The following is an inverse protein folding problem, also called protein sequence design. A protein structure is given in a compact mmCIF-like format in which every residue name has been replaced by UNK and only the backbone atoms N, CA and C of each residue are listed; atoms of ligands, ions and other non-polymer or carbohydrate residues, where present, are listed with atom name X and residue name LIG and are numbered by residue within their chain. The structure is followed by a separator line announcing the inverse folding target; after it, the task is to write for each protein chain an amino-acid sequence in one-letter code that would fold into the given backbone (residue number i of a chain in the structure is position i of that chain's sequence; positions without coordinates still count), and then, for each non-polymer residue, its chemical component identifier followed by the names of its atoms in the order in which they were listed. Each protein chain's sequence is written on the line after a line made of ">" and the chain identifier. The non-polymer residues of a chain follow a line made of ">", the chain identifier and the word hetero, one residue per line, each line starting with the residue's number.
data_IF_953858851043
#
_entry.id   IF_953858851043
#
_cell.length_a   1.000
_cell.length_b   1.000
_cell.length_c   1.000
_cell.angle_alpha   90.00
_cell.angle_beta   90.00
_cell.angle_gamma   90.00
#
_symmetry.space_group_name_H-M   'P 1'
#
loop_
_entity.id
_entity.type
_entity.pdbx_description
1 polymer ?
#
# COMPACT_ATOMS: atom_id res chain seq x y z
N UNK A 1 -36.21 -3.24 -55.71
CA UNK A 1 -36.36 -3.94 -53.93
C UNK A 1 -34.63 -4.59 -53.33
N UNK A 2 -34.40 -4.05 -52.69
CA UNK A 2 -32.90 -4.06 -52.59
C UNK A 2 -32.70 -5.56 -51.65
N UNK A 3 -31.87 -5.97 -51.72
CA UNK A 3 -31.19 -7.08 -50.64
C UNK A 3 -29.64 -7.31 -50.61
N UNK A 4 -29.40 -6.33 -49.29
CA UNK A 4 -28.16 -6.32 -48.95
C UNK A 4 -27.35 -7.69 -48.74
N UNK A 5 -26.43 -7.98 -49.17
CA UNK A 5 -25.79 -9.47 -48.96
C UNK A 5 -24.33 -8.65 -48.20
N UNK A 6 -24.31 -9.36 -46.67
CA UNK A 6 -23.13 -8.81 -46.48
C UNK A 6 -21.93 -9.31 -46.57
N UNK A 7 -20.50 -8.85 -46.85
CA UNK A 7 -19.04 -9.05 -47.18
C UNK A 7 -19.13 -9.79 -45.75
N UNK A 8 -17.82 -10.77 -45.77
CA UNK A 8 -17.14 -11.13 -44.81
C UNK A 8 -15.92 -10.26 -44.48
N UNK A 9 -16.22 -9.92 -43.02
CA UNK A 9 -14.99 -9.06 -42.41
C UNK A 9 -13.37 -10.02 -42.70
N UNK A 10 -12.78 -9.69 -43.06
CA UNK A 10 -11.58 -10.16 -43.44
C UNK A 10 -10.95 -10.56 -42.03
N UNK A 11 -9.96 -11.43 -42.02
CA UNK A 11 -9.76 -12.09 -40.77
C UNK A 11 -8.40 -10.94 -40.16
N UNK A 12 -8.46 -11.35 -38.85
CA UNK A 12 -7.36 -10.34 -37.98
C UNK A 12 -6.21 -11.24 -38.02
N UNK A 13 -5.12 -10.68 -38.73
CA UNK A 13 -3.87 -11.33 -39.13
C UNK A 13 -3.10 -11.53 -37.32
N UNK A 14 -3.43 -12.48 -36.92
CA UNK A 14 -2.29 -12.77 -35.28
C UNK A 14 -1.26 -12.41 -36.06
N UNK A 15 -0.06 -11.30 -35.23
CA UNK A 15 1.24 -11.46 -35.11
C UNK A 15 1.86 -12.90 -35.05
N UNK A 16 2.64 -13.04 -35.45
CA UNK A 16 3.58 -14.42 -35.55
C UNK A 16 4.00 -14.71 -34.07
N UNK A 17 3.20 -16.00 -33.41
CA UNK A 17 3.76 -16.31 -32.23
C UNK A 17 5.50 -16.47 -32.03
N UNK A 18 5.78 -15.61 -31.50
CA UNK A 18 6.88 -15.76 -31.07
C UNK A 18 7.51 -16.91 -29.57
N UNK A 19 7.85 -18.61 -30.35
CA UNK A 19 8.41 -19.34 -29.53
C UNK A 19 9.64 -18.92 -28.86
N UNK A 20 9.78 -19.15 -27.51
CA UNK A 20 11.45 -18.51 -27.01
C UNK A 20 11.53 -19.96 -26.12
N UNK A 21 12.85 -20.00 -26.23
CA UNK A 21 13.36 -22.02 -25.36
C UNK A 21 13.23 -21.21 -24.23
N UNK A 22 12.86 -22.25 -23.12
CA UNK A 22 12.90 -22.78 -22.00
C UNK A 22 14.08 -22.03 -21.08
N UNK A 23 14.88 -21.09 -21.17
CA UNK A 23 16.12 -20.59 -20.14
C UNK A 23 16.00 -18.74 -20.11
N UNK A 24 14.72 -18.48 -19.06
CA UNK A 24 14.57 -16.71 -18.97
C UNK A 24 15.03 -16.72 -17.63
N UNK A 25 15.64 -15.50 -17.35
CA UNK A 25 16.26 -14.88 -16.57
C UNK A 25 15.06 -13.82 -16.66
N UNK A 26 13.91 -13.74 -17.18
CA UNK A 26 13.16 -12.12 -17.95
C UNK A 26 11.51 -12.68 -16.64
N UNK A 27 11.31 -13.07 -15.84
CA UNK A 27 10.21 -13.36 -15.14
C UNK A 27 9.60 -11.72 -14.91
N UNK A 28 10.24 -10.65 -14.53
CA UNK A 28 10.29 -9.37 -14.07
C UNK A 28 9.37 -8.10 -15.01
N UNK A 29 10.08 -8.49 -15.71
CA UNK A 29 10.20 -7.45 -17.55
C UNK A 29 8.48 -7.93 -17.79
N UNK A 30 8.21 -9.54 -17.90
CA UNK A 30 6.55 -9.60 -18.34
C UNK A 30 5.59 -9.25 -17.07
N UNK A 31 6.01 -9.70 -16.09
CA UNK A 31 4.91 -9.14 -14.54
C UNK A 31 5.12 -7.31 -14.66
N UNK A 32 6.03 -6.98 -14.97
CA UNK A 32 5.77 -5.03 -15.55
C UNK A 32 5.15 -5.01 -16.34
N UNK A 33 5.37 -5.15 -17.68
CA UNK A 33 4.50 -4.81 -18.55
C UNK A 33 2.80 -5.45 -18.48
N UNK A 34 2.71 -6.69 -17.49
CA UNK A 34 1.62 -6.87 -17.51
C UNK A 34 0.88 -6.32 -16.39
N UNK A 35 1.40 -5.62 -15.45
CA UNK A 35 0.74 -4.45 -14.09
C UNK A 35 0.82 -3.09 -14.93
N UNK A 36 1.33 -2.93 -15.70
CA UNK A 36 1.55 -1.91 -16.65
C UNK A 36 -0.19 -1.68 -17.46
N UNK A 37 -0.41 -2.82 -18.09
CA UNK A 37 -2.20 -3.25 -18.45
C UNK A 37 -3.25 -3.56 -17.76
N UNK A 38 -2.91 -3.63 -16.39
CA UNK A 38 -3.95 -4.26 -15.53
C UNK A 38 -4.99 -3.10 -15.44
N UNK A 39 -5.75 -2.72 -16.02
CA UNK A 39 -6.69 -1.65 -15.75
C UNK A 39 -8.46 -2.11 -14.60
N UNK A 40 -7.52 -2.77 -13.48
CA UNK A 40 -8.77 -3.18 -12.61
C UNK A 40 -8.36 -2.78 -11.32
N UNK A 41 -8.77 -1.80 -10.83
CA UNK A 41 -8.40 -1.48 -9.24
C UNK A 41 -9.15 -2.34 -8.31
N UNK A 42 -7.74 -2.55 -7.22
CA UNK A 42 -8.19 -3.90 -6.38
C UNK A 42 -9.29 -2.97 -5.83
N UNK A 43 -10.56 -3.72 -4.80
CA UNK A 43 -11.80 -3.44 -4.02
C UNK A 43 -11.23 -2.44 -2.72
N UNK A 44 -10.85 -1.26 -2.63
CA UNK A 44 -10.84 -0.54 -1.62
C UNK A 44 -11.68 0.15 -0.51
N UNK A 45 -11.78 -0.08 0.53
CA UNK A 45 -12.78 0.38 1.60
C UNK A 45 -11.91 0.97 2.81
N UNK A 46 -12.90 1.49 3.37
CA UNK A 46 -12.33 2.88 4.38
C UNK A 46 -12.90 2.53 5.72
N UNK A 47 -11.53 2.31 6.91
CA UNK A 47 -12.50 3.02 8.07
C UNK A 47 -12.13 3.82 9.02
N UNK A 48 -13.37 4.63 9.73
CA UNK A 48 -13.23 6.21 9.83
C UNK A 48 -12.53 6.07 11.20
N UNK A 49 -11.18 7.62 11.53
CA UNK A 49 -11.27 7.57 12.91
C UNK A 49 -11.57 8.74 14.03
N UNK A 50 -12.40 9.38 13.19
CA UNK A 50 -12.94 10.50 13.86
C UNK A 50 -13.05 10.32 15.35
N UNK A 51 -13.82 9.52 15.58
CA UNK A 51 -14.63 9.06 16.32
C UNK A 51 -13.49 9.40 17.61
N UNK A 52 -12.54 7.95 17.24
CA UNK A 52 -11.37 7.80 18.49
C UNK A 52 -10.79 9.05 18.42
N UNK A 53 -10.13 9.44 17.53
CA UNK A 53 -9.30 10.54 17.99
C UNK A 53 -9.90 11.63 18.80
N UNK A 54 -11.01 11.99 18.33
CA UNK A 54 -11.96 12.94 19.24
C UNK A 54 -12.01 12.50 20.76
N UNK A 55 -12.14 11.40 20.82
CA UNK A 55 -12.42 10.43 22.02
C UNK A 55 -10.33 10.79 23.12
N UNK A 56 -9.46 10.76 22.47
CA UNK A 56 -8.07 10.56 22.75
C UNK A 56 -7.62 11.89 23.28
N UNK A 57 -8.10 13.25 22.43
CA UNK A 57 -7.52 14.38 22.04
C UNK A 57 -8.55 15.17 23.29
N UNK A 58 -9.66 14.20 23.49
CA UNK A 58 -10.60 15.00 24.66
C UNK A 58 -9.72 14.40 26.00
N UNK A 59 -9.25 13.36 26.35
CA UNK A 59 -8.81 12.62 27.03
C UNK A 59 -8.00 13.24 28.09
N UNK A 60 -7.67 12.65 29.35
CA UNK A 60 -6.94 13.59 30.70
C UNK A 60 -5.36 13.05 30.15
N UNK A 61 -4.84 11.64 29.63
CA UNK A 61 -3.48 11.46 28.95
C UNK A 61 -3.45 12.56 27.78
N UNK A 62 -4.12 12.80 26.75
CA UNK A 62 -3.65 14.06 26.00
C UNK A 62 -3.44 15.49 26.38
N UNK A 63 -4.65 15.92 27.42
CA UNK A 63 -4.03 16.85 28.00
C UNK A 63 -2.40 17.15 28.54
N UNK A 64 -2.01 15.70 29.07
CA UNK A 64 -0.67 16.10 29.87
C UNK A 64 0.35 15.71 28.81
N UNK A 65 -0.17 15.05 27.87
CA UNK A 65 1.08 14.63 26.92
C UNK A 65 1.65 15.43 26.24
N UNK A 66 0.56 15.95 25.28
CA UNK A 66 -0.04 16.86 24.45
C UNK A 66 1.65 17.90 24.64
N UNK A 67 1.51 19.18 25.65
CA UNK A 67 3.01 19.87 25.47
C UNK A 67 3.84 19.33 25.88
N UNK A 68 4.37 17.97 25.80
CA UNK A 68 5.61 17.40 25.68
C UNK A 68 6.08 16.22 24.93
N UNK A 69 5.33 16.08 24.37
CA UNK A 69 5.18 15.56 22.91
C UNK A 69 6.74 15.27 22.55
N UNK A 70 7.20 16.63 21.47
CA UNK A 70 8.03 17.13 21.37
C UNK A 70 9.65 16.88 21.75
N UNK A 71 9.57 16.91 23.10
CA UNK A 71 10.27 16.62 24.16
C UNK A 71 11.11 15.10 24.50
N UNK A 72 12.18 14.90 25.20
CA UNK A 72 12.74 13.62 25.34
C UNK A 72 11.59 12.87 26.45
N UNK A 73 10.67 13.19 27.01
CA UNK A 73 9.42 12.51 27.59
C UNK A 73 8.28 12.55 26.62
N UNK A 74 8.24 12.71 25.83
CA UNK A 74 7.36 12.25 24.70
C UNK A 74 7.63 11.05 24.03
N UNK A 75 8.34 10.17 24.14
CA UNK A 75 8.39 8.66 23.82
C UNK A 75 7.61 7.97 24.86
N UNK A 76 7.76 8.37 26.04
CA UNK A 76 6.91 7.29 27.02
C UNK A 76 5.64 8.00 27.47
N UNK A 77 5.21 8.91 27.00
CA UNK A 77 3.98 9.85 26.75
C UNK A 77 2.99 8.91 25.68
N UNK A 78 3.65 8.97 24.23
CA UNK A 78 2.82 8.13 23.27
C UNK A 78 3.04 6.79 23.64
N UNK A 79 3.57 5.93 24.37
CA UNK A 79 3.14 4.73 25.04
C UNK A 79 1.66 4.79 25.87
N UNK A 80 1.48 5.62 26.80
CA UNK A 80 0.04 5.91 27.14
C UNK A 80 -1.12 6.36 26.12
N UNK A 81 -0.80 6.84 25.24
CA UNK A 81 -1.31 7.75 24.61
C UNK A 81 -1.86 6.23 23.52
N UNK A 82 -1.15 5.30 22.62
CA UNK A 82 -1.03 4.28 22.23
C UNK A 82 -2.17 3.27 22.81
N UNK A 83 -1.86 2.84 24.11
CA UNK A 83 -2.42 1.52 24.84
C UNK A 83 -3.69 2.33 25.14
N UNK A 84 -4.36 3.61 25.46
CA UNK A 84 -5.40 4.43 25.40
C UNK A 84 -6.18 4.21 24.15
N UNK A 85 -5.89 4.71 23.10
CA UNK A 85 -6.23 4.32 20.97
C UNK A 85 -6.56 2.83 21.24
N UNK A 86 -5.81 1.52 21.66
CA UNK A 86 -6.37 0.68 21.27
C UNK A 86 -7.29 -0.11 22.38
N UNK A 87 -7.95 1.14 23.05
CA UNK A 87 -8.77 0.16 24.16
C UNK A 87 -10.17 0.92 24.32
N UNK A 88 -10.28 1.97 23.02
CA UNK A 88 -11.53 2.41 22.77
C UNK A 88 -12.79 1.22 22.34
N UNK A 89 -13.61 2.29 22.73
CA UNK A 89 -14.81 1.35 21.82
C UNK A 89 -15.08 1.43 20.38
N UNK A 90 -15.08 0.24 20.07
CA UNK A 90 -15.65 0.76 18.62
C UNK A 90 -17.62 1.53 18.31
N UNK A 91 -17.68 2.66 17.97
CA UNK A 91 -18.49 2.95 17.33
C UNK A 91 -19.43 2.32 16.66
N UNK A 92 -21.53 2.42 16.25
CA UNK A 92 -21.67 1.59 15.83
C UNK A 92 -21.58 1.46 14.49
N UNK A 93 -20.93 2.68 13.53
CA UNK A 93 -20.77 3.37 12.29
C UNK A 93 -19.25 1.96 12.11
N UNK A 94 -18.38 2.25 12.56
CA UNK A 94 -17.51 1.45 12.92
C UNK A 94 -17.54 0.08 13.00
N UNK A 95 -18.28 -0.42 13.73
CA UNK A 95 -18.58 -1.79 13.73
C UNK A 95 -19.40 -2.43 12.50
N UNK A 96 -20.41 -1.49 11.94
CA UNK A 96 -20.92 -1.89 11.10
C UNK A 96 -20.00 -1.54 9.51
N UNK A 97 -19.01 -0.86 9.51
CA UNK A 97 -17.86 -1.04 8.46
C UNK A 97 -16.72 -2.14 8.74
N UNK A 98 -17.02 -2.58 9.90
CA UNK A 98 -16.02 -3.55 9.66
C UNK A 98 -16.63 -5.06 9.23
N UNK A 99 -17.62 -5.03 9.88
CA UNK A 99 -18.89 -6.35 9.40
C UNK A 99 -18.95 -6.10 7.89
N UNK A 100 -19.25 -4.79 6.98
CA UNK A 100 -19.12 -4.84 5.61
C UNK A 100 -17.69 -5.42 5.10
N UNK A 101 -16.52 -4.84 5.27
CA UNK A 101 -15.47 -5.23 5.18
C UNK A 101 -15.33 -7.06 5.56
N UNK A 102 -15.31 -7.13 6.41
CA UNK A 102 -15.26 -9.23 6.92
C UNK A 102 -15.99 -10.09 5.53
N UNK A 103 -17.40 -9.05 5.39
CA UNK A 103 -18.46 -9.89 4.26
C UNK A 103 -18.00 -10.07 2.99
N UNK A 104 -17.25 -8.61 2.91
CA UNK A 104 -16.02 -8.60 1.54
C UNK A 104 -14.95 -9.53 1.05
N UNK A 105 -14.67 -10.14 2.73
CA UNK A 105 -13.24 -10.11 2.46
C UNK A 105 -13.77 -12.25 2.01
N UNK A 106 -14.79 -12.39 2.78
CA UNK A 106 -15.18 -13.58 1.82
C UNK A 106 -15.06 -13.94 0.46
N UNK A 107 -15.34 -12.52 -0.51
CA UNK A 107 -14.90 -13.20 -1.81
C UNK A 107 -13.45 -12.89 -1.87
N UNK A 108 -12.88 -12.75 -1.27
CA UNK A 108 -11.27 -12.14 -1.50
C UNK A 108 -9.86 -13.85 -1.25
N UNK A 109 -9.57 -13.85 -2.68
CA UNK A 109 -8.57 -14.96 -2.42
C UNK A 109 -7.54 -15.19 -0.89
N UNK A 110 -7.67 -16.05 -0.35
CA UNK A 110 -7.20 -16.45 0.93
C UNK A 110 -7.97 -15.83 2.09
N UNK A 111 -8.88 -15.00 2.01
CA UNK A 111 -9.67 -14.53 2.50
C UNK A 111 -8.96 -13.37 3.83
N UNK A 112 -7.59 -13.28 2.96
CA UNK A 112 -6.96 -12.02 3.82
C UNK A 112 -6.74 -10.49 2.82
N UNK A 113 -6.70 -9.31 3.87
CA UNK A 113 -7.03 -8.01 3.90
C UNK A 113 -5.01 -7.79 4.38
N UNK A 114 -4.60 -6.30 2.92
CA UNK A 114 -3.75 -5.51 3.89
C UNK A 114 -4.71 -4.24 4.47
N UNK A 115 -3.95 -4.00 5.67
CA UNK A 115 -4.76 -2.90 6.29
C UNK A 115 -3.46 -1.12 6.48
N UNK A 116 -4.05 -0.22 5.86
CA UNK A 116 -3.19 0.70 5.74
C UNK A 116 -3.35 2.18 6.19
N UNK A 117 -2.40 2.81 7.28
CA UNK A 117 -3.03 3.86 7.77
C UNK A 117 -3.21 4.89 6.27
N UNK A 118 -4.28 5.44 6.44
CA UNK A 118 -4.92 7.01 5.22
C UNK A 118 -5.14 8.23 6.01
N UNK A 119 -4.35 8.97 6.57
CA UNK A 119 -4.17 10.24 6.92
C UNK A 119 -4.44 11.24 5.98
N UNK A 120 -5.25 12.01 5.73
CA UNK A 120 -5.10 13.34 4.96
C UNK A 120 -3.79 14.19 4.68
N UNK A 121 -3.21 14.39 5.78
CA UNK A 121 -1.86 14.53 5.64
C UNK A 121 -1.34 14.06 5.27
N UNK A 122 -1.07 12.49 5.25
CA UNK A 122 0.08 11.78 4.59
C UNK A 122 0.97 12.56 2.89
N UNK A 123 -0.72 13.19 2.40
CA UNK A 123 -0.13 13.90 0.71
C UNK A 123 -0.14 15.00 1.38
N UNK A 124 0.23 15.87 2.69
CA UNK A 124 0.27 17.29 2.80
C UNK A 124 1.17 17.92 2.39
N UNK A 125 0.92 19.29 1.84
CA UNK A 125 2.05 19.88 1.41
C UNK A 125 3.11 20.41 2.56
N UNK A 126 2.85 20.44 3.57
CA UNK A 126 3.92 21.01 4.71
C UNK A 126 5.35 19.62 5.04
N UNK A 127 4.91 18.80 4.76
CA UNK A 127 5.34 17.44 5.79
C UNK A 127 4.81 15.95 5.04
N UNK A 128 5.37 14.90 4.66
CA UNK A 128 5.37 13.70 4.05
C UNK A 128 5.41 12.91 5.25
N UNK A 129 4.28 12.29 6.02
CA UNK A 129 4.52 11.08 6.91
C UNK A 129 4.87 10.04 5.83
N UNK A 130 5.04 9.33 4.84
CA UNK A 130 5.52 8.47 4.22
C UNK A 130 6.35 7.67 5.34
N UNK A 131 6.11 6.23 5.66
CA UNK A 131 6.84 5.48 6.26
C UNK A 131 6.36 5.58 8.00
N UNK A 132 5.97 6.19 7.84
CA UNK A 132 5.48 7.17 9.83
C UNK A 132 4.56 5.80 10.02
N UNK A 133 3.66 5.40 9.76
CA UNK A 133 2.14 5.04 10.17
C UNK A 133 1.89 3.31 9.57
N UNK A 134 1.56 3.06 10.64
CA UNK A 134 1.58 1.23 10.22
C UNK A 134 0.66 0.87 9.15
N UNK A 135 1.21 -0.47 8.55
CA UNK A 135 0.48 -1.39 8.15
C UNK A 135 0.52 -2.51 8.32
N UNK A 136 -0.59 -3.24 7.91
CA UNK A 136 -0.89 -4.95 8.13
C UNK A 136 -0.92 -5.84 7.08
N UNK A 137 -0.31 -6.46 7.12
CA UNK A 137 -0.19 -7.57 5.67
C UNK A 137 -0.84 -8.55 6.18
N UNK A 138 -1.67 -9.89 4.98
CA UNK A 138 -2.02 -11.41 5.61
C UNK A 138 -2.89 -10.72 6.84
N UNK A 139 -3.92 -10.19 6.83
CA UNK A 139 -4.85 -9.76 8.01
C UNK A 139 -6.34 -10.68 7.96
N UNK A 140 -6.49 -11.86 8.44
CA UNK A 140 -7.55 -12.28 8.32
C UNK A 140 -8.68 -11.39 9.06
N UNK A 141 -10.34 -12.01 9.09
CA UNK A 141 -11.25 -11.52 9.08
C UNK A 141 -11.25 -11.17 10.66
N UNK A 142 -10.92 -11.95 11.44
CA UNK A 142 -10.80 -12.13 13.10
C UNK A 142 -10.35 -10.89 13.62
N UNK A 143 -8.93 -10.87 13.28
CA UNK A 143 -7.99 -9.73 13.00
C UNK A 143 -7.87 -8.65 12.44
N UNK A 144 -8.57 -8.46 11.60
CA UNK A 144 -9.12 -7.24 11.28
C UNK A 144 -9.45 -6.27 12.05
N UNK A 145 -9.97 -6.24 13.03
CA UNK A 145 -9.95 -5.11 14.65
C UNK A 145 -9.14 -4.62 14.86
N UNK A 146 -8.22 -5.90 15.06
CA UNK A 146 -7.16 -5.68 16.09
C UNK A 146 -6.12 -4.63 14.94
N UNK A 147 -5.93 -5.17 13.79
CA UNK A 147 -4.91 -4.68 13.05
C UNK A 147 -5.51 -3.14 12.36
N UNK A 148 -6.58 -2.74 12.46
CA UNK A 148 -7.09 -1.00 12.21
C UNK A 148 -6.90 -0.51 13.15
N UNK A 149 -6.83 -1.07 14.84
CA UNK A 149 -6.47 -0.89 16.16
C UNK A 149 -5.12 -0.31 16.30
N UNK A 150 -4.09 -1.12 15.57
CA UNK A 150 -2.78 -0.89 15.52
C UNK A 150 -2.59 0.14 14.56
N UNK A 151 -3.15 0.14 13.26
CA UNK A 151 -2.59 1.23 12.61
C UNK A 151 -3.53 2.57 13.15
N UNK A 152 -4.50 2.87 13.99
CA UNK A 152 -5.52 3.87 14.78
C UNK A 152 -3.69 4.03 15.60
N UNK A 153 -3.58 3.38 16.43
CA UNK A 153 -2.57 3.22 17.26
C UNK A 153 -0.99 4.27 17.10
N UNK A 154 -1.03 4.04 15.67
CA UNK A 154 0.71 4.74 15.15
C UNK A 154 -0.11 6.15 14.75
N UNK A 155 -0.94 6.56 14.49
CA UNK A 155 -0.90 7.92 14.35
C UNK A 155 -0.46 8.48 15.79
N UNK A 156 -0.37 7.97 17.14
CA UNK A 156 0.58 8.42 18.18
C UNK A 156 1.50 7.79 18.36
N UNK A 157 2.87 7.51 17.60
CA UNK A 157 4.04 7.19 17.59
C UNK A 157 4.66 8.57 17.45
N UNK A 158 5.67 8.51 18.58
CA UNK A 158 6.69 9.54 19.15
C UNK A 158 6.84 10.60 17.51
N UNK A 159 7.42 9.61 16.30
CA UNK A 159 8.08 10.17 15.11
C UNK A 159 7.41 10.76 14.72
N UNK A 160 5.44 10.51 14.51
CA UNK A 160 4.78 11.63 14.07
C UNK A 160 4.67 12.86 14.17
N UNK A 161 4.70 13.02 16.06
CA UNK A 161 5.02 14.35 16.53
C UNK A 161 6.47 15.42 16.43
N UNK A 162 7.52 14.39 16.63
CA UNK A 162 8.73 14.51 16.12
C UNK A 162 9.13 15.39 14.68
N UNK A 163 8.27 14.90 14.11
CA UNK A 163 8.46 15.95 12.34
C UNK A 163 7.33 16.87 12.12
N UNK A 164 6.18 16.73 12.89
CA UNK A 164 5.18 17.49 12.75
C UNK A 164 5.08 18.66 13.34
N UNK A 165 6.17 18.54 14.46
CA UNK A 165 5.52 19.39 15.69
C UNK A 165 3.65 19.90 16.32
N UNK A 166 3.78 20.44 16.45
CA UNK A 166 1.85 20.68 16.74
C UNK A 166 1.15 20.03 15.44
N UNK A 167 1.01 18.56 15.93
CA UNK A 167 0.10 17.88 15.16
C UNK A 167 -1.32 17.47 15.65
N UNK A 168 -2.51 17.98 15.33
CA UNK A 168 -3.49 17.48 15.63
C UNK A 168 -3.69 16.06 14.85
N UNK A 169 -3.70 15.49 15.53
CA UNK A 169 -3.89 13.61 14.84
C UNK A 169 -5.63 13.55 14.04
N UNK A 170 -5.07 12.70 12.67
CA UNK A 170 -6.16 12.30 12.11
C UNK A 170 -5.74 10.98 11.83
N UNK A 171 -6.73 10.36 11.45
CA UNK A 171 -7.18 8.92 10.78
C UNK A 171 -8.38 8.28 10.15
N UNK A 172 -7.65 7.47 9.35
CA UNK A 172 -8.35 6.08 7.84
C UNK A 172 -8.03 5.20 8.27
N UNK A 173 -8.55 3.71 8.19
CA UNK A 173 -7.47 3.01 7.49
C UNK A 173 -8.53 2.44 6.29
N UNK A 174 -7.30 2.35 5.52
CA UNK A 174 -7.57 1.94 4.26
C UNK A 174 -7.41 0.49 4.04
N UNK A 175 -8.86 -0.57 3.62
CA UNK A 175 -8.75 -2.04 3.65
C UNK A 175 -8.88 -2.59 2.30
N UNK A 176 -7.77 -3.53 2.29
CA UNK A 176 -7.67 -3.97 0.65
C UNK A 176 -7.45 -5.39 0.73
N UNK A 177 -7.87 -6.20 -0.92
CA UNK A 177 -7.73 -7.48 -0.58
C UNK A 177 -5.90 -7.95 -1.05
N UNK A 178 -5.62 -8.68 -0.03
CA UNK A 178 -4.40 -9.09 -0.24
C UNK A 178 -3.87 -9.68 -1.21
N UNK A 179 -2.64 -9.35 -1.94
CA UNK A 179 -2.45 -9.70 -3.03
C UNK A 179 -1.03 -10.75 -2.93
N UNK A 180 -0.81 -11.91 -2.83
CA UNK A 180 -0.07 -13.01 -2.69
C UNK A 180 0.64 -12.82 -3.72
N UNK A 181 1.82 -11.38 -3.74
CA UNK A 181 2.73 -11.51 -4.92
C UNK A 181 3.85 -12.39 -5.03
N UNK A 182 4.07 -12.96 -6.23
CA UNK A 182 4.85 -13.65 -6.47
C UNK A 182 6.63 -12.44 -6.67
N UNK A 183 6.67 -11.01 -7.13
CA UNK A 183 6.92 -10.02 -7.34
C UNK A 183 6.22 -8.95 -6.84
N UNK A 184 6.95 -7.81 -6.44
CA UNK A 184 6.25 -6.63 -6.52
C UNK A 184 7.35 -5.36 -6.13
N UNK A 185 6.79 -4.42 -6.30
CA UNK A 185 7.81 -3.33 -6.25
C UNK A 185 6.76 -1.65 -6.23
N UNK A 186 8.02 -0.54 -6.70
CA UNK A 186 7.76 0.73 -6.64
C UNK A 186 7.86 1.29 -7.54
N UNK A 187 7.07 1.79 -8.56
CA UNK A 187 7.49 2.49 -10.21
C UNK A 187 7.10 3.96 -9.75
N UNK A 188 8.03 5.00 -10.57
CA UNK A 188 8.00 6.48 -10.56
C UNK A 188 7.56 6.96 -12.13
N UNK A 189 6.78 7.26 -12.61
CA UNK A 189 6.22 7.70 -14.08
C UNK A 189 7.35 8.69 -14.45
N UNK A 190 8.00 9.41 -13.46
CA UNK A 190 9.20 10.04 -13.94
C UNK A 190 10.31 9.61 -13.28
N UNK A 191 11.48 9.57 -14.06
CA UNK A 191 12.69 9.37 -13.40
C UNK A 191 13.70 10.13 -12.36
N UNK A 192 12.97 9.99 -10.89
CA UNK A 192 13.60 10.46 -9.67
C UNK A 192 15.23 11.01 -9.97
N UNK A 193 16.18 10.12 -10.74
CA UNK A 193 17.45 10.12 -10.53
C UNK A 193 18.05 11.13 -11.34
N UNK A 194 17.10 11.84 -12.58
CA UNK A 194 17.53 12.63 -13.38
C UNK A 194 16.62 13.76 -13.81
N UNK A 195 15.41 13.51 -12.83
CA UNK A 195 13.79 14.30 -13.60
C UNK A 195 13.90 14.12 -14.74
N UNK A 196 14.03 12.91 -15.63
CA UNK A 196 13.12 12.95 -16.73
C UNK A 196 11.90 12.35 -16.56
N UNK A 197 10.80 13.20 -17.25
CA UNK A 197 9.25 12.70 -17.50
C UNK A 197 9.44 11.89 -18.86
N UNK A 198 9.91 11.84 -19.30
CA UNK A 198 9.92 10.86 -20.55
C UNK A 198 9.79 9.22 -20.48
N UNK A 199 11.10 9.03 -19.12
CA UNK A 199 11.52 7.66 -18.42
C UNK A 199 10.63 7.13 -17.35
N UNK A 200 10.13 6.35 -16.80
CA UNK A 200 9.76 5.50 -16.04
C UNK A 200 10.98 5.03 -15.26
N UNK A 201 10.99 4.82 -13.80
CA UNK A 201 11.80 3.94 -12.85
C UNK A 201 10.88 2.79 -12.17
N UNK A 202 11.41 1.81 -12.74
CA UNK A 202 10.85 0.62 -11.89
C UNK A 202 11.52 0.28 -10.82
N UNK A 203 11.51 -0.14 -9.57
CA UNK A 203 12.21 -1.13 -8.90
C UNK A 203 11.26 -2.12 -8.23
N UNK A 204 11.74 -3.47 -8.02
CA UNK A 204 11.23 -4.51 -8.20
C UNK A 204 11.91 -5.26 -7.08
N UNK A 205 11.29 -6.34 -6.54
CA UNK A 205 12.25 -7.43 -5.70
C UNK A 205 11.25 -8.51 -5.62
N UNK A 206 11.44 -9.86 -4.83
CA UNK A 206 10.28 -11.14 -5.08
C UNK A 206 9.55 -10.86 -3.79
N UNK A 207 8.35 -11.60 -3.75
CA UNK A 207 7.59 -11.70 -2.67
C UNK A 207 6.88 -10.17 -2.40
N UNK A 208 6.55 -9.72 -1.57
CA UNK A 208 5.84 -8.78 -0.93
C UNK A 208 6.42 -7.65 -1.22
N UNK A 209 5.83 -6.37 -1.47
CA UNK A 209 6.12 -5.21 -1.94
C UNK A 209 7.20 -4.21 -0.68
N UNK A 210 6.95 -4.80 0.80
CA UNK A 210 7.41 -3.85 1.85
C UNK A 210 9.01 -3.77 1.74
N UNK A 211 9.58 -5.09 1.36
CA UNK A 211 11.24 -5.08 1.07
C UNK A 211 12.10 -4.38 0.30
N UNK A 212 10.88 -3.91 -0.83
CA UNK A 212 11.40 -2.77 -1.66
C UNK A 212 11.15 -1.44 -1.36
N UNK A 213 10.05 -1.41 -0.61
CA UNK A 213 9.87 -0.05 0.16
C UNK A 213 10.84 0.53 1.04
N UNK A 214 10.53 -0.30 1.62
CA UNK A 214 11.61 -0.03 3.07
C UNK A 214 13.17 -0.09 2.72
N UNK A 215 13.59 -0.49 2.08
CA UNK A 215 14.97 -0.52 1.43
C UNK A 215 15.77 -1.61 1.87
N UNK A 216 15.00 -2.96 2.50
CA UNK A 216 15.96 -3.61 3.19
C UNK A 216 16.50 -4.47 2.19
N UNK A 217 16.19 -4.38 0.46
CA UNK A 217 17.25 -5.26 -0.23
C UNK A 217 17.37 -4.75 -1.32
N UNK A 218 18.49 -4.95 -1.86
CA UNK A 218 18.99 -4.24 -3.02
C UNK A 218 18.11 -4.71 -4.38
N UNK A 219 17.44 -4.07 -4.96
CA UNK A 219 15.82 -4.11 -6.17
C UNK A 219 16.46 -4.65 -7.02
N UNK A 220 15.80 -4.90 -7.97
CA UNK A 220 16.23 -4.63 -9.21
C UNK A 220 15.50 -3.60 -10.05
N UNK A 221 16.26 -2.90 -10.88
CA UNK A 221 15.99 -1.18 -11.32
C UNK A 221 16.08 -1.52 -12.57
N UNK A 222 14.79 -1.04 -13.48
CA UNK A 222 14.26 -0.64 -14.99
C UNK A 222 14.61 0.86 -15.04
N UNK A 223 15.00 1.15 -16.15
CA UNK A 223 14.54 2.50 -16.84
C UNK A 223 13.51 2.04 -17.86
N UNK A 224 12.88 2.80 -18.32
CA UNK A 224 11.67 2.53 -19.34
C UNK A 224 11.74 3.76 -20.00
N UNK A 225 11.97 3.82 -21.09
CA UNK A 225 11.05 5.06 -22.33
C UNK A 225 9.91 5.01 -22.68
N UNK A 226 9.35 5.57 -22.27
CA UNK A 226 7.42 5.85 -22.35
C UNK A 226 7.38 6.59 -23.46
N UNK A 227 7.91 7.31 -24.50
CA UNK A 227 7.58 7.64 -25.70
C UNK A 227 8.18 6.71 -26.82
N UNK A 228 9.87 6.06 -26.57
CA UNK A 228 9.94 5.13 -27.68
C UNK A 228 9.47 3.73 -27.00
N UNK A 229 8.86 3.35 -26.17
CA UNK A 229 8.44 2.34 -25.99
C UNK A 229 9.30 1.14 -25.43
N UNK A 230 10.28 1.42 -25.09
CA UNK A 230 11.66 0.47 -25.09
C UNK A 230 12.27 0.59 -23.81
N UNK A 231 13.06 -0.32 -23.25
CA UNK A 231 13.86 -0.35 -22.34
C UNK A 231 15.35 0.55 -22.20
N UNK A 232 15.35 1.09 -21.36
CA UNK A 232 16.62 1.75 -21.26
C UNK A 232 17.95 1.14 -20.94
N UNK A 233 17.03 1.12 -19.33
CA UNK A 233 18.50 0.49 -18.15
C UNK A 233 17.91 -1.03 -17.14
N UNK A 234 18.64 -1.83 -17.28
CA UNK A 234 18.09 -3.09 -16.65
C UNK A 234 19.44 -2.99 -15.55
N UNK A 235 19.35 -3.18 -14.37
CA UNK A 235 20.20 -3.44 -13.30
C UNK A 235 19.47 -4.22 -11.92
N UNK A 236 20.26 -5.34 -11.76
CA UNK A 236 20.15 -6.61 -11.40
C UNK A 236 19.91 -6.60 -10.13
N UNK A 237 19.31 -6.80 -8.95
CA UNK A 237 19.83 -6.54 -7.50
C UNK A 237 19.92 -7.72 -7.43
N UNK A 238 20.67 -8.05 -5.48
CA UNK A 238 20.83 -9.30 -5.18
C UNK A 238 19.68 -9.55 -4.50
N UNK A 239 18.74 -9.09 -4.70
CA UNK A 239 17.27 -9.29 -3.38
C UNK A 239 17.88 -10.64 -2.47
N UNK A 240 18.36 -10.37 -1.76
CA UNK A 240 18.60 -11.57 -0.77
C UNK A 240 17.83 -11.81 0.34
N UNK A 241 17.13 -11.36 0.46
CA UNK A 241 15.55 -11.75 0.93
C UNK A 241 14.05 -11.49 0.56
N UNK A 242 13.52 -12.48 0.68
CA UNK A 242 11.78 -11.91 0.30
C UNK A 242 10.95 -12.16 1.38
N UNK A 243 9.70 -11.22 1.65
CA UNK A 243 8.45 -11.33 2.56
C UNK A 243 7.47 -12.03 2.05
N UNK A 244 7.13 -13.34 2.51
CA UNK A 244 5.75 -13.78 1.40
C UNK A 244 4.53 -14.05 3.06
N UNK A 245 3.60 -13.95 2.54
CA UNK A 245 2.31 -14.79 3.30
C UNK A 245 2.73 -15.83 3.75
N UNK A 246 2.33 -16.03 5.09
CA UNK A 246 2.39 -17.17 5.69
C UNK A 246 1.04 -17.86 5.20
N UNK A 247 0.91 -19.67 5.57
CA UNK A 247 0.07 -20.74 5.03
C UNK A 247 -1.02 -19.53 5.62
N UNK A 248 -1.31 -19.38 7.13
CA UNK A 248 -2.35 -18.79 7.70
C UNK A 248 -2.84 -17.52 7.96
N UNK A 249 -1.77 -16.70 6.98
CA UNK A 249 -1.85 -15.17 6.72
C UNK A 249 -0.32 -14.25 7.51
#
# INVERSE_FOLDING_TARGET
>A
MGTAQSAPVAGAVRPPSVRLDANDDAPYERAMLAALDAKKPLPVRAVGGKKWTAAVTASREWAAAEPKLGTPEGPRLCVGLKRLAQRLPLSAAQTACLDTVRRAMEAWPGRLAAVRSSAPEEDGTGASFAGVFETKLGVSPEGLEAAVRACFASVFDHRVFSYAGAHKPAFAATVMEMVDAATAGVAFSANPLNSDLDEMLVDAGYGLGESVVDGSIVADRFVWDKVGGRLLESKVGSKAQEVRLAADG
#
